data_IF_932993381158
#
_entry.id   IF_932993381158
#
_cell.length_a   1.000
_cell.length_b   1.000
_cell.length_c   1.000
_cell.angle_alpha   90.00
_cell.angle_beta   90.00
_cell.angle_gamma   90.00
#
_symmetry.space_group_name_H-M   'P 1'
#
loop_
_entity.id
_entity.type
_entity.pdbx_description
1 polymer ?
#
# COMPACT_ATOMS: atom_id res chain seq x y z
N UNK A 1 14.52 -5.02 6.69
CA UNK A 1 12.76 -5.25 6.68
C UNK A 1 12.55 -6.78 6.71
N UNK A 2 11.70 -7.03 7.61
CA UNK A 2 11.06 -8.25 7.16
C UNK A 2 10.16 -9.15 6.38
N UNK A 3 9.83 -9.96 5.80
CA UNK A 3 8.81 -10.18 4.93
C UNK A 3 7.50 -10.13 5.29
N UNK A 4 6.82 -9.96 6.44
CA UNK A 4 5.75 -9.36 6.70
C UNK A 4 5.86 -8.27 6.71
N UNK A 5 6.45 -7.56 7.02
CA UNK A 5 6.73 -6.33 6.84
C UNK A 5 6.45 -5.26 5.56
N UNK A 6 7.22 -6.17 4.26
CA UNK A 6 7.87 -6.10 3.06
C UNK A 6 6.07 -6.17 2.19
N UNK A 7 5.90 -7.33 3.10
CA UNK A 7 4.30 -7.78 2.20
C UNK A 7 3.26 -6.47 2.87
N UNK A 8 3.37 -6.04 3.85
CA UNK A 8 2.38 -5.32 4.31
C UNK A 8 2.52 -3.20 3.46
N UNK A 9 3.86 -3.54 3.66
CA UNK A 9 4.62 -1.88 2.80
C UNK A 9 3.94 -1.96 1.25
N UNK A 10 4.28 -3.31 0.94
CA UNK A 10 3.37 -3.38 -0.96
C UNK A 10 2.29 -2.89 -0.87
N UNK A 11 1.42 -4.09 0.11
CA UNK A 11 0.22 -3.89 -0.10
C UNK A 11 -0.62 -2.44 0.48
N UNK A 12 -0.06 -1.77 1.38
CA UNK A 12 -0.31 0.08 1.20
C UNK A 12 0.17 0.78 0.06
N UNK A 13 1.32 0.17 -0.12
CA UNK A 13 1.65 1.15 -1.79
C UNK A 13 0.38 0.70 -3.12
N UNK A 14 -0.29 -0.78 -3.27
CA UNK A 14 -1.01 -0.67 -3.79
C UNK A 14 -2.58 0.15 -3.85
N UNK A 15 -2.64 0.00 -2.65
CA UNK A 15 -3.74 0.85 -1.97
C UNK A 15 -3.78 2.19 -2.34
N UNK A 16 -2.43 2.92 -2.74
CA UNK A 16 -2.88 3.90 -2.54
C UNK A 16 -2.39 4.76 -3.89
N UNK A 17 -1.79 3.57 -4.94
CA UNK A 17 -1.94 3.71 -6.72
C UNK A 17 -3.19 3.53 -6.76
N UNK A 18 -4.22 2.92 -6.07
CA UNK A 18 -5.63 2.69 -6.72
C UNK A 18 -6.58 3.88 -6.21
N UNK A 19 -6.09 4.25 -5.48
CA UNK A 19 -6.65 5.55 -4.62
C UNK A 19 -6.57 6.50 -5.59
N UNK A 20 -5.59 6.86 -6.12
CA UNK A 20 -4.64 7.98 -7.07
C UNK A 20 -5.04 7.43 -7.77
N UNK A 21 -5.24 6.41 -8.95
CA UNK A 21 -6.22 6.28 -10.17
C UNK A 21 -7.85 6.32 -10.41
N UNK A 22 -8.25 6.34 -9.21
CA UNK A 22 -9.77 6.75 -8.65
C UNK A 22 -9.75 8.11 -8.82
N UNK A 23 -9.03 8.91 -8.43
CA UNK A 23 -8.83 10.32 -8.11
C UNK A 23 -8.54 11.26 -9.31
N UNK A 24 -7.71 10.39 -10.28
CA UNK A 24 -7.48 11.10 -12.01
C UNK A 24 -8.75 11.48 -12.17
N UNK A 25 -9.46 10.40 -12.61
CA UNK A 25 -10.76 10.37 -13.32
C UNK A 25 -11.83 10.07 -12.52
N UNK A 26 -12.60 11.11 -12.05
CA UNK A 26 -13.94 10.95 -11.44
C UNK A 26 -14.86 10.09 -12.51
N UNK A 27 -14.74 10.13 -13.17
CA UNK A 27 -15.67 9.26 -14.05
C UNK A 27 -15.86 7.83 -14.15
N UNK A 28 -14.25 7.27 -13.45
CA UNK A 28 -14.37 6.10 -13.31
C UNK A 28 -14.32 5.76 -11.73
N UNK A 29 -14.84 6.43 -11.14
CA UNK A 29 -15.11 6.39 -9.31
C UNK A 29 -16.07 5.41 -8.81
N UNK A 30 -16.87 5.08 -9.29
CA UNK A 30 -17.95 3.97 -9.19
C UNK A 30 -17.11 2.90 -9.13
N UNK A 31 -16.97 2.35 -10.51
CA UNK A 31 -16.06 1.48 -10.75
C UNK A 31 -14.92 1.38 -9.75
N UNK A 32 -14.24 2.18 -9.48
CA UNK A 32 -12.53 2.28 -9.07
C UNK A 32 -13.00 1.98 -7.31
N UNK A 33 -13.95 3.04 -6.55
CA UNK A 33 -14.53 2.14 -5.50
C UNK A 33 -14.91 0.88 -5.17
N UNK A 34 -15.65 0.21 -6.26
CA UNK A 34 -15.55 -1.42 -6.19
C UNK A 34 -13.86 -2.40 -5.85
N UNK A 35 -13.30 -1.59 -6.93
CA UNK A 35 -11.86 -2.00 -7.10
C UNK A 35 -11.20 -2.06 -5.93
N UNK A 36 -11.14 -1.01 -5.12
CA UNK A 36 -10.49 -0.79 -3.52
C UNK A 36 -10.90 -1.32 -2.48
N UNK A 37 -12.13 -2.43 -2.67
CA UNK A 37 -12.81 -3.04 -1.36
C UNK A 37 -11.53 -4.40 -1.07
N UNK A 38 -10.68 -4.78 -2.59
CA UNK A 38 -10.34 -5.90 -2.14
C UNK A 38 -8.64 -5.45 -1.52
N UNK A 39 -7.77 -4.39 -2.15
CA UNK A 39 -6.40 -3.89 -1.71
C UNK A 39 -6.50 -3.64 -0.44
N UNK A 40 -7.90 -2.42 -0.17
CA UNK A 40 -7.90 -2.57 1.40
C UNK A 40 -8.08 -3.17 2.35
N UNK A 41 -8.98 -4.32 2.48
CA UNK A 41 -9.07 -5.68 3.29
C UNK A 41 -7.44 -6.08 2.97
N UNK A 42 -6.36 -6.07 1.95
CA UNK A 42 -5.22 -6.66 1.89
C UNK A 42 -4.14 -6.19 2.68
N UNK A 43 -4.43 -4.90 2.73
CA UNK A 43 -3.47 -3.91 3.02
C UNK A 43 -3.64 -4.03 4.92
N UNK A 44 -5.00 -4.06 4.96
CA UNK A 44 -5.30 -3.89 6.33
C UNK A 44 -5.06 -5.61 7.12
N UNK A 45 -5.34 -6.69 6.83
CA UNK A 45 -4.92 -8.10 6.67
C UNK A 45 -3.16 -8.40 7.19
N UNK A 46 -2.45 -7.47 5.78
CA UNK A 46 -1.22 -7.71 5.94
C UNK A 46 -0.08 -6.94 7.15
N UNK A 47 -1.18 -5.33 7.71
CA UNK A 47 -0.73 -4.36 8.57
C UNK A 47 -0.81 -5.18 10.00
N UNK A 48 -2.11 -5.92 10.12
CA UNK A 48 -2.39 -6.67 10.78
C UNK A 48 -1.12 -8.27 11.43
N UNK A 49 -0.75 -8.34 10.45
CA UNK A 49 0.11 -9.88 10.44
C UNK A 49 1.50 -9.12 10.95
N UNK A 50 1.70 -8.13 10.49
CA UNK A 50 2.83 -7.53 10.72
C UNK A 50 3.28 -6.96 12.29
N UNK A 51 1.84 -6.57 12.62
CA UNK A 51 2.13 -5.92 14.05
C UNK A 51 2.07 -4.18 14.10
N UNK A 52 1.62 -3.46 12.67
CA UNK A 52 1.34 -2.58 12.04
C UNK A 52 0.40 -1.78 12.43
N UNK A 53 -0.74 -2.20 12.40
CA UNK A 53 -2.10 -1.81 13.13
C UNK A 53 -2.08 -0.96 13.82
N UNK A 54 -2.37 0.25 13.18
CA UNK A 54 -2.14 1.78 14.46
C UNK A 54 -0.88 2.07 14.51
N UNK A 55 0.34 1.98 13.73
CA UNK A 55 1.41 2.81 13.80
C UNK A 55 2.52 2.59 12.85
N UNK A 56 1.56 3.86 12.02
CA UNK A 56 1.59 4.70 11.05
C UNK A 56 2.94 5.21 10.71
N UNK A 57 3.53 5.42 11.79
CA UNK A 57 5.17 6.38 12.02
C UNK A 57 5.64 4.96 11.33
N UNK A 58 5.77 3.73 12.24
CA UNK A 58 7.00 2.74 11.57
C UNK A 58 6.32 1.97 9.90
N UNK A 59 5.47 2.36 9.54
CA UNK A 59 5.05 1.75 8.33
C UNK A 59 5.61 2.39 7.29
N UNK A 60 5.31 3.96 7.39
CA UNK A 60 6.39 5.03 7.24
C UNK A 60 7.30 4.62 6.37
N UNK A 61 8.26 4.78 7.61
CA UNK A 61 9.67 4.50 7.32
C UNK A 61 9.84 3.23 6.39
N UNK A 62 8.90 2.04 6.78
CA UNK A 62 9.04 0.85 5.63
C UNK A 62 8.89 0.93 4.53
N UNK A 63 7.70 2.10 4.48
CA UNK A 63 7.26 2.62 2.59
C UNK A 63 8.50 3.47 2.16
N UNK A 64 8.93 3.92 2.54
CA UNK A 64 10.42 5.02 2.31
C UNK A 64 11.33 4.12 1.96
N UNK A 65 11.69 2.97 2.84
CA UNK A 65 12.96 1.96 2.48
C UNK A 65 12.93 1.28 1.30
N UNK A 66 11.24 0.76 0.94
CA UNK A 66 11.09 -0.15 -0.35
C UNK A 66 10.99 0.95 -1.01
N UNK A 67 10.36 2.32 -1.06
CA UNK A 67 10.64 2.93 -2.77
C UNK A 67 12.48 3.50 -2.98
N UNK A 68 13.05 3.22 -1.71
CA UNK A 68 14.65 3.83 -2.00
C UNK A 68 15.50 2.79 -2.61
N UNK A 69 15.19 1.48 -2.09
CA UNK A 69 15.52 0.17 -2.56
C UNK A 69 15.14 -0.22 -4.36
N UNK A 70 13.75 0.20 -4.62
CA UNK A 70 12.92 0.31 -5.85
C UNK A 70 13.89 1.42 -6.54
N UNK A 71 14.29 2.02 -6.24
CA UNK A 71 14.91 3.42 -6.97
C UNK A 71 16.52 2.75 -7.38
N UNK A 72 17.28 2.21 -5.76
CA UNK A 72 18.48 1.84 -5.82
C UNK A 72 18.98 0.44 -7.08
N UNK A 73 17.63 0.03 -7.12
CA UNK A 73 17.70 -1.74 -8.13
C UNK A 73 17.30 -1.41 -9.94
N UNK A 74 17.36 0.01 -10.35
CA UNK A 74 17.01 0.05 -11.52
C UNK A 74 18.62 0.17 -12.52
N UNK A 75 18.63 0.60 -13.70
CA UNK A 75 17.71 -0.08 -14.64
C UNK A 75 17.63 -1.93 -14.95
#
# INVERSE_FOLDING_TARGET
MTEPERTAAKAYVRLLQTAQAVLADPATAPRALALLAGPMAEAEESLRAAGLAGNEARLFALVEDLQTDTCASGP
#
